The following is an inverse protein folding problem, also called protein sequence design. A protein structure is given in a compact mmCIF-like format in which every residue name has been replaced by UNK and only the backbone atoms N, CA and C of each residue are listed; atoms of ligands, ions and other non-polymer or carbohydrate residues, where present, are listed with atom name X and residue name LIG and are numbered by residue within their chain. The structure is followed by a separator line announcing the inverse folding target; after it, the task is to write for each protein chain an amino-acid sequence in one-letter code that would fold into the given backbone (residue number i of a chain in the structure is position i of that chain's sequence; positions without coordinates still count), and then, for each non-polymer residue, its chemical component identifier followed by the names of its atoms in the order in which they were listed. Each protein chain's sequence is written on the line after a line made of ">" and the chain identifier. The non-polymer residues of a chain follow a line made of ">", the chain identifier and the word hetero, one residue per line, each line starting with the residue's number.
data_IF_916249412896
#
_entry.id   IF_916249412896
#
_cell.length_a   1.000
_cell.length_b   1.000
_cell.length_c   1.000
_cell.angle_alpha   90.00
_cell.angle_beta   90.00
_cell.angle_gamma   90.00
#
_symmetry.space_group_name_H-M   'P 1'
#
loop_
_entity.id
_entity.type
_entity.pdbx_description
1 polymer ?
#
# COMPACT_ATOMS: atom_id res chain seq x y z
N UNK A 1 40.35 -9.44 -15.65
CA UNK A 1 38.98 -10.10 -15.90
C UNK A 1 38.29 -8.94 -15.42
N UNK A 2 37.54 -7.82 -16.42
CA UNK A 2 36.74 -6.61 -15.96
C UNK A 2 35.74 -7.21 -15.12
N UNK A 3 36.04 -6.59 -14.00
CA UNK A 3 34.54 -6.84 -12.71
C UNK A 3 33.53 -5.64 -13.18
N UNK A 4 32.42 -6.20 -13.85
CA UNK A 4 31.45 -5.52 -14.23
C UNK A 4 30.56 -4.88 -12.81
N UNK A 5 30.83 -3.87 -12.78
CA UNK A 5 30.30 -2.76 -11.85
C UNK A 5 28.69 -2.21 -12.12
N UNK A 6 28.11 -3.50 -12.06
CA UNK A 6 26.97 -2.95 -12.10
C UNK A 6 25.81 -2.72 -10.55
N UNK A 7 25.34 -1.75 -10.27
CA UNK A 7 24.87 -2.01 -9.18
C UNK A 7 23.14 -2.18 -9.21
N UNK A 8 22.76 -3.12 -8.01
CA UNK A 8 21.28 -3.42 -7.72
C UNK A 8 19.88 -1.97 -8.02
N UNK A 9 20.69 -1.01 -7.76
CA UNK A 9 19.95 0.34 -8.15
C UNK A 9 19.98 0.44 -9.43
N UNK A 10 21.35 0.81 -10.44
CA UNK A 10 21.63 0.78 -11.72
C UNK A 10 20.49 -0.14 -12.61
N UNK A 11 20.34 -1.49 -12.30
CA UNK A 11 19.69 -2.65 -12.81
C UNK A 11 18.13 -2.61 -12.56
N UNK A 12 17.71 -1.38 -11.47
CA UNK A 12 16.09 -1.58 -10.93
C UNK A 12 16.04 -0.26 -12.08
N UNK A 13 16.61 0.85 -12.63
CA UNK A 13 16.29 1.80 -12.89
C UNK A 13 16.07 1.04 -14.52
N UNK A 14 16.95 -0.09 -15.10
CA UNK A 14 17.19 -0.34 -16.16
C UNK A 14 15.39 -0.84 -16.40
N UNK A 15 15.61 -1.60 -15.32
CA UNK A 15 13.90 -2.18 -15.52
C UNK A 15 12.81 -1.14 -15.61
N UNK A 16 12.79 -0.33 -14.66
CA UNK A 16 11.95 0.92 -15.16
C UNK A 16 11.77 1.49 -16.18
N UNK A 17 12.86 1.82 -16.70
CA UNK A 17 12.95 2.75 -18.39
C UNK A 17 12.14 1.22 -19.23
N UNK A 18 12.50 0.27 -18.97
CA UNK A 18 11.88 -0.69 -19.74
C UNK A 18 10.82 -1.50 -19.89
N UNK A 19 9.97 -0.70 -18.78
CA UNK A 19 8.42 -1.08 -18.39
C UNK A 19 7.99 -2.66 -17.86
N UNK A 20 6.91 -2.79 -16.87
CA UNK A 20 6.91 -3.89 -16.11
C UNK A 20 6.42 -5.02 -16.85
N UNK A 21 5.58 -4.32 -18.18
CA UNK A 21 5.56 -6.00 -18.95
C UNK A 21 6.47 -6.17 -20.09
N UNK A 22 7.88 -5.70 -19.98
CA UNK A 22 8.67 -6.39 -20.92
C UNK A 22 8.94 -6.64 -19.76
N UNK A 23 9.58 -6.47 -18.66
CA UNK A 23 10.16 -7.21 -17.56
C UNK A 23 9.47 -8.27 -17.46
N UNK A 24 8.08 -8.37 -17.19
CA UNK A 24 7.46 -9.77 -16.96
C UNK A 24 7.57 -10.71 -18.59
N UNK A 25 8.20 -10.70 -19.09
CA UNK A 25 8.48 -10.57 -20.88
C UNK A 25 9.52 -11.70 -20.36
N UNK A 26 10.44 -11.05 -20.11
CA UNK A 26 11.96 -11.07 -19.97
C UNK A 26 11.82 -11.85 -19.16
N UNK A 27 12.04 -11.79 -17.85
CA UNK A 27 11.80 -12.89 -16.95
C UNK A 27 10.97 -14.74 -17.55
N UNK A 28 9.93 -14.48 -18.01
CA UNK A 28 9.07 -15.79 -19.02
C UNK A 28 10.08 -16.57 -19.71
N UNK A 29 10.51 -15.92 -20.32
CA UNK A 29 11.52 -16.16 -21.70
C UNK A 29 12.88 -16.68 -21.42
N UNK A 30 13.29 -16.43 -19.67
CA UNK A 30 14.97 -16.51 -19.45
C UNK A 30 16.02 -15.97 -19.74
N UNK A 31 15.01 -14.60 -19.84
CA UNK A 31 16.09 -13.66 -20.92
C UNK A 31 16.96 -12.88 -19.88
N UNK A 32 17.06 -13.19 -18.64
CA UNK A 32 18.18 -12.68 -17.86
C UNK A 32 18.62 -14.41 -17.02
N UNK A 33 20.25 -14.10 -16.85
CA UNK A 33 21.50 -14.70 -16.00
C UNK A 33 20.28 -14.71 -13.90
N UNK A 34 20.75 -15.92 -13.83
CA UNK A 34 20.37 -16.42 -12.39
C UNK A 34 19.96 -15.32 -11.25
N UNK A 35 21.12 -14.47 -11.19
CA UNK A 35 20.73 -13.00 -10.18
C UNK A 35 20.43 -11.84 -10.90
N UNK A 36 20.38 -12.09 -12.46
CA UNK A 36 19.38 -10.51 -12.61
C UNK A 36 17.98 -11.13 -12.93
N UNK A 37 17.71 -12.56 -12.89
CA UNK A 37 15.96 -12.82 -12.88
C UNK A 37 15.45 -12.57 -11.60
N UNK A 38 16.23 -13.08 -10.32
CA UNK A 38 15.95 -12.76 -9.19
C UNK A 38 15.89 -11.75 -8.82
N UNK A 39 17.03 -10.51 -9.10
CA UNK A 39 16.44 -9.18 -9.02
C UNK A 39 15.23 -8.61 -9.47
N UNK A 40 15.40 -9.26 -10.66
CA UNK A 40 13.45 -8.37 -11.48
C UNK A 40 12.36 -9.17 -11.15
N UNK A 41 12.30 -10.28 -10.34
CA UNK A 41 11.47 -10.76 -10.15
C UNK A 41 11.24 -10.14 -8.49
N UNK A 42 12.09 -9.55 -7.70
CA UNK A 42 11.96 -8.98 -6.65
C UNK A 42 11.38 -7.50 -7.28
N UNK A 43 12.17 -6.97 -8.10
CA UNK A 43 11.40 -5.48 -8.31
C UNK A 43 9.74 -5.90 -8.58
N UNK A 44 9.48 -6.78 -9.35
CA UNK A 44 7.82 -7.26 -9.87
C UNK A 44 7.33 -6.91 -8.54
N UNK A 45 7.68 -8.06 -7.72
CA UNK A 45 7.15 -8.21 -6.29
C UNK A 45 6.86 -7.31 -5.31
N UNK A 46 7.81 -6.12 -5.40
CA UNK A 46 7.86 -5.27 -4.93
C UNK A 46 6.84 -4.00 -4.94
N UNK A 47 6.53 -3.72 -6.26
CA UNK A 47 5.56 -3.07 -7.34
C UNK A 47 4.12 -3.48 -6.41
N UNK A 48 4.17 -4.94 -6.81
CA UNK A 48 3.11 -5.81 -6.83
C UNK A 48 2.57 -5.76 -5.19
N UNK A 49 3.47 -5.44 -4.14
CA UNK A 49 3.16 -5.57 -3.11
C UNK A 49 2.79 -3.82 -2.44
N UNK A 50 3.49 -3.21 -3.36
CA UNK A 50 3.38 -1.53 -3.03
C UNK A 50 1.36 -1.33 -3.85
N UNK A 51 1.22 -2.04 -4.75
CA UNK A 51 0.02 -1.87 -5.41
C UNK A 51 -1.23 -1.87 -4.72
N UNK A 52 -0.71 -3.26 -3.81
CA UNK A 52 -1.67 -4.01 -3.00
C UNK A 52 -1.88 -2.94 -1.53
N UNK A 53 -0.72 -2.72 -1.40
CA UNK A 53 -0.52 -1.66 -0.24
C UNK A 53 -1.14 -0.29 0.00
N UNK A 54 -1.10 0.38 -1.25
CA UNK A 54 -1.73 1.55 -1.44
C UNK A 54 -3.19 1.53 -1.40
N UNK A 55 -3.83 0.01 -2.29
CA UNK A 55 -5.22 -0.22 -2.36
C UNK A 55 -6.23 -0.68 -0.73
N UNK A 56 -4.80 -1.35 0.17
CA UNK A 56 -5.38 -1.38 1.42
C UNK A 56 -5.28 -0.38 2.33
N UNK A 57 -4.37 0.88 2.35
CA UNK A 57 -4.56 2.05 2.73
C UNK A 57 -5.86 2.86 1.93
N UNK A 58 -6.34 2.57 0.98
CA UNK A 58 -7.52 3.32 0.81
C UNK A 58 -8.51 2.32 1.13
N UNK A 59 -8.73 1.07 1.51
CA UNK A 59 -9.61 0.11 2.32
C UNK A 59 -10.17 0.65 3.95
N UNK A 60 -8.07 1.21 4.53
CA UNK A 60 -8.38 1.26 5.82
C UNK A 60 -8.70 2.48 5.79
N UNK A 61 -8.30 3.70 5.31
CA UNK A 61 -9.17 4.93 5.34
C UNK A 61 -10.18 4.44 5.25
N UNK A 62 -11.08 4.21 4.68
CA UNK A 62 -12.81 3.77 4.56
C UNK A 62 -13.36 3.23 6.12
N UNK A 63 -12.40 2.50 6.38
CA UNK A 63 -12.89 1.84 7.60
C UNK A 63 -12.30 2.47 8.75
N UNK A 64 -11.39 3.21 8.83
CA UNK A 64 -10.99 4.13 9.72
C UNK A 64 -12.28 5.68 9.67
N UNK A 65 -12.56 5.98 8.85
CA UNK A 65 -13.60 6.77 8.41
C UNK A 65 -15.15 6.29 9.38
N UNK A 66 -15.26 5.10 8.84
CA UNK A 66 -16.39 4.79 9.67
C UNK A 66 -16.61 4.24 10.78
N UNK A 67 -15.16 4.35 11.47
CA UNK A 67 -14.74 3.89 12.91
C UNK A 67 -15.13 5.12 13.41
N UNK A 68 -14.52 6.25 13.30
CA UNK A 68 -14.31 7.46 13.25
C UNK A 68 -15.96 8.15 13.32
N UNK A 69 -16.70 8.05 12.64
CA UNK A 69 -18.21 8.24 12.83
C UNK A 69 -18.84 7.50 13.70
N UNK A 70 -18.47 6.41 14.44
CA UNK A 70 -19.12 5.93 15.07
C UNK A 70 -19.09 6.02 15.98
N UNK A 71 -17.63 6.57 16.61
CA UNK A 71 -17.43 7.15 17.89
C UNK A 71 -17.83 8.52 18.17
N UNK A 72 -17.88 9.57 17.17
CA UNK A 72 -18.40 10.67 17.05
C UNK A 72 -19.62 10.49 17.48
N UNK A 73 -20.66 9.82 16.88
CA UNK A 73 -21.95 9.52 17.36
C UNK A 73 -22.32 9.26 18.23
N UNK A 74 -21.82 8.22 19.28
CA UNK A 74 -21.54 8.23 20.09
C UNK A 74 -21.29 8.65 21.63
N UNK A 75 -20.67 9.52 21.18
CA UNK A 75 -19.94 10.61 22.39
C UNK A 75 -21.15 11.79 22.17
N UNK A 76 -21.84 11.88 20.60
CA UNK A 76 -23.12 12.78 20.84
C UNK A 76 -24.22 12.29 21.49
N UNK A 77 -24.20 11.31 21.39
CA UNK A 77 -25.87 10.44 21.64
C UNK A 77 -25.74 10.60 23.37
N UNK A 78 -24.33 10.37 23.91
CA UNK A 78 -24.38 10.71 25.83
C UNK A 78 -24.41 12.09 25.96
N UNK A 79 -23.88 12.73 25.37
CA UNK A 79 -23.90 14.33 25.58
C UNK A 79 -25.60 14.27 25.47
N UNK A 80 -26.24 14.33 24.67
CA UNK A 80 -27.73 14.61 24.33
C UNK A 80 -28.24 14.01 25.66
N UNK A 81 -28.33 12.53 25.99
CA UNK A 81 -29.22 11.76 26.98
C UNK A 81 -28.56 12.62 28.00
N UNK A 82 -27.12 13.13 29.05
CA UNK A 82 -27.40 13.98 30.18
C UNK A 82 -27.65 15.35 29.78
N UNK A 83 -27.73 15.75 28.63
CA UNK A 83 -28.80 17.21 28.58
C UNK A 83 -30.32 16.86 28.55
N UNK A 84 -30.41 15.97 28.29
CA UNK A 84 -32.39 15.18 28.67
C UNK A 84 -32.68 15.44 29.56
N UNK A 85 -31.58 14.31 30.79
CA UNK A 85 -31.80 14.10 32.32
C UNK A 85 -31.67 15.36 32.88
N UNK A 86 -30.58 16.21 32.07
CA UNK A 86 -30.65 18.05 33.06
C UNK A 86 -32.06 18.49 33.11
N UNK A 87 -32.61 18.78 31.76
CA UNK A 87 -33.65 19.04 31.47
C UNK A 87 -34.86 18.37 31.92
N UNK A 88 -34.59 17.84 31.98
CA UNK A 88 -35.94 16.99 32.78
C UNK A 88 -36.58 17.29 34.49
N UNK A 89 -34.85 17.65 35.29
CA UNK A 89 -34.80 17.44 36.41
C UNK A 89 -34.93 18.97 37.09
N UNK A 90 -34.71 19.83 35.80
CA UNK A 90 -34.85 20.91 35.98
C UNK A 90 -36.24 21.69 35.54
N UNK A 91 -37.27 21.25 34.75
CA UNK A 91 -38.18 21.40 33.91
C UNK A 91 -39.26 20.85 35.15
#
# INVERSE_FOLDING_TARGET
>A
MPQEYWTKEQFWAELETLGEDAVRVKVAVKGYDDVRRGLAEEWLRLRESARNEASSLEQARIARSAKNAAWAAAIAAIIAAICVIIAMVLN
#
